data_IF_033179353870
#
_entry.id   IF_033179353870
#
_cell.length_a   1.000
_cell.length_b   1.000
_cell.length_c   1.000
_cell.angle_alpha   90.00
_cell.angle_beta   90.00
_cell.angle_gamma   90.00
#
_symmetry.space_group_name_H-M   'P 1'
#
loop_
_entity.id
_entity.type
_entity.pdbx_description
1 polymer ?
#
# COMPACT_ATOMS: atom_id res chain seq x y z
N UNK A 1 -19.11 -12.70 9.03
CA UNK A 1 -18.06 -13.17 8.61
C UNK A 1 -16.61 -13.04 9.86
N UNK A 2 -16.54 -14.21 10.00
CA UNK A 2 -15.19 -14.32 11.17
C UNK A 2 -13.92 -13.64 10.79
N UNK A 3 -13.31 -13.10 11.59
CA UNK A 3 -12.00 -12.51 11.99
C UNK A 3 -10.65 -13.16 11.35
N UNK A 4 -10.61 -13.45 10.30
CA UNK A 4 -9.28 -13.86 9.48
C UNK A 4 -7.91 -13.04 8.91
N UNK A 5 -7.76 -12.26 9.19
CA UNK A 5 -7.15 -11.20 8.91
C UNK A 5 -7.76 -9.54 9.00
N UNK A 6 -6.60 -8.38 9.00
CA UNK A 6 -7.50 -7.03 9.69
C UNK A 6 -8.27 -6.81 8.13
N UNK A 7 -8.60 -7.33 6.85
CA UNK A 7 -9.56 -6.94 6.18
C UNK A 7 -11.02 -7.46 6.44
N UNK A 8 -10.94 -8.68 7.15
CA UNK A 8 -12.41 -9.24 7.94
C UNK A 8 -12.62 -8.56 9.38
N UNK A 9 -12.29 -8.07 9.70
CA UNK A 9 -12.27 -7.33 11.41
C UNK A 9 -13.12 -5.98 11.45
N UNK A 10 -13.14 -4.86 10.18
CA UNK A 10 -14.33 -4.14 10.17
C UNK A 10 -15.75 -4.75 9.99
N UNK A 11 -15.75 -5.90 8.82
CA UNK A 11 -16.80 -6.91 8.07
C UNK A 11 -17.52 -6.97 9.58
N UNK A 12 -16.78 -8.17 10.83
CA UNK A 12 -16.77 -8.90 11.91
C UNK A 12 -17.77 -7.92 12.56
N UNK A 13 -16.96 -6.45 13.05
CA UNK A 13 -17.34 -5.42 13.51
C UNK A 13 -19.36 -4.99 13.40
N UNK A 14 -18.96 -5.07 11.41
CA UNK A 14 -20.55 -4.73 11.53
C UNK A 14 -21.56 -6.18 11.47
N UNK A 15 -21.31 -6.60 11.27
CA UNK A 15 -22.42 -8.19 12.07
C UNK A 15 -22.61 -8.18 12.89
N UNK A 16 -21.98 -8.29 13.91
CA UNK A 16 -21.95 -8.08 15.12
C UNK A 16 -23.29 -6.91 15.48
N UNK A 17 -22.60 -5.29 15.19
CA UNK A 17 -23.61 -4.36 15.44
C UNK A 17 -24.61 -4.73 15.32
N UNK A 18 -25.16 -4.82 13.64
CA UNK A 18 -26.44 -5.66 13.23
C UNK A 18 -26.99 -6.42 14.18
N UNK A 19 -26.58 -7.30 14.51
CA UNK A 19 -27.19 -8.33 15.50
C UNK A 19 -27.38 -8.32 17.02
N UNK A 20 -26.47 -7.28 17.23
CA UNK A 20 -27.16 -6.46 18.46
C UNK A 20 -28.06 -5.20 18.20
N UNK A 21 -28.41 -4.99 17.20
CA UNK A 21 -29.72 -3.97 16.87
C UNK A 21 -30.70 -4.69 16.82
N UNK A 22 -30.85 -6.12 16.46
CA UNK A 22 -31.47 -7.09 16.79
C UNK A 22 -31.99 -7.55 18.13
N UNK A 23 -30.78 -7.98 18.70
CA UNK A 23 -31.32 -8.22 19.97
C UNK A 23 -31.46 -6.80 20.90
N UNK A 24 -31.58 -5.41 20.84
CA UNK A 24 -32.21 -4.35 20.86
C UNK A 24 -33.66 -4.06 20.58
N UNK A 25 -33.95 -4.56 19.90
CA UNK A 25 -35.52 -4.50 19.05
C UNK A 25 -36.31 -5.53 19.54
N UNK A 26 -35.66 -6.64 20.27
CA UNK A 26 -36.59 -7.67 20.89
C UNK A 26 -36.78 -7.64 22.50
N UNK A 27 -35.52 -6.61 22.89
CA UNK A 27 -36.05 -6.17 24.50
C UNK A 27 -36.39 -4.89 24.38
N UNK A 28 -36.86 -4.61 25.43
CA UNK A 28 -37.84 -3.19 26.14
C UNK A 28 -36.98 -2.39 25.95
N UNK A 29 -37.75 -0.62 25.00
CA UNK A 29 -36.88 0.14 24.76
C UNK A 29 -36.38 0.49 26.08
N UNK A 30 -36.63 0.61 27.42
CA UNK A 30 -35.91 1.03 28.36
C UNK A 30 -34.90 0.55 29.07
N UNK A 31 -35.00 -0.88 28.28
CA UNK A 31 -32.99 -1.94 28.50
C UNK A 31 -32.89 -2.31 27.74
N UNK A 32 -32.16 -1.65 26.78
CA UNK A 32 -31.07 -1.92 25.62
C UNK A 32 -30.48 -2.96 26.09
N UNK A 33 -29.63 -4.02 25.35
CA UNK A 33 -28.56 -4.60 25.66
C UNK A 33 -27.78 -3.79 26.00
N UNK A 34 -26.40 -4.30 27.19
CA UNK A 34 -25.77 -3.31 26.90
C UNK A 34 -24.15 -4.48 27.99
N UNK A 35 -23.13 -4.27 26.81
CA UNK A 35 -22.61 -6.12 27.35
C UNK A 35 -21.05 -5.27 28.54
N UNK A 36 -21.26 -5.67 29.53
CA UNK A 36 -20.56 -5.77 30.92
C UNK A 36 -18.63 -6.61 30.36
N UNK A 37 -17.76 -5.51 30.31
CA UNK A 37 -16.40 -6.06 29.90
C UNK A 37 -15.87 -6.92 31.29
N UNK A 38 -14.62 -6.99 31.11
CA UNK A 38 -14.03 -7.92 32.21
C UNK A 38 -13.45 -6.59 33.08
N UNK A 39 -13.41 -5.53 33.40
CA UNK A 39 -13.13 -4.54 34.23
C UNK A 39 -14.82 -3.83 34.53
N UNK A 40 -16.21 -4.56 34.70
CA UNK A 40 -17.21 -3.95 34.88
C UNK A 40 -17.82 -2.93 34.38
N UNK A 41 -17.00 -2.39 32.86
CA UNK A 41 -17.31 -1.11 32.31
C UNK A 41 -18.78 -1.84 31.42
N UNK A 42 -19.85 -0.84 31.46
CA UNK A 42 -20.57 -1.40 30.22
C UNK A 42 -20.64 -0.58 29.42
N UNK A 43 -20.73 -1.21 27.70
CA UNK A 43 -20.44 -0.99 26.66
C UNK A 43 -21.66 -0.90 25.78
N UNK A 44 -22.25 0.26 25.28
CA UNK A 44 -23.61 0.05 24.43
C UNK A 44 -22.73 0.15 23.14
N UNK A 45 -24.69 -0.35 22.36
CA UNK A 45 -23.77 -0.58 20.82
C UNK A 45 -23.44 1.07 20.04
N UNK A 46 -24.26 1.95 20.43
CA UNK A 46 -23.84 3.28 20.20
C UNK A 46 -21.81 3.35 20.50
N UNK A 47 -21.53 2.90 21.55
CA UNK A 47 -19.85 3.28 21.68
C UNK A 47 -19.19 2.27 21.29
N UNK A 48 -19.78 0.92 20.68
CA UNK A 48 -19.07 0.10 19.51
C UNK A 48 -19.46 0.26 18.30
N UNK A 49 -20.10 1.40 17.66
CA UNK A 49 -20.04 1.57 16.44
C UNK A 49 -19.43 2.72 16.56
N UNK A 50 -19.18 3.76 17.39
CA UNK A 50 -18.18 4.87 17.44
C UNK A 50 -16.66 4.16 17.10
N UNK A 51 -16.36 3.00 18.11
CA UNK A 51 -14.85 2.37 17.83
C UNK A 51 -15.08 1.77 16.48
N UNK A 52 -16.06 1.15 15.71
CA UNK A 52 -16.01 0.93 14.61
C UNK A 52 -15.28 1.81 13.16
N UNK A 53 -16.00 2.87 13.48
CA UNK A 53 -15.96 3.92 12.61
C UNK A 53 -14.51 4.82 12.92
N UNK A 54 -13.70 4.49 14.23
CA UNK A 54 -12.45 4.80 14.75
C UNK A 54 -11.62 3.95 13.65
N UNK A 55 -11.53 2.56 14.26
CA UNK A 55 -10.96 1.77 13.37
C UNK A 55 -10.69 2.06 11.86
N UNK A 56 -12.26 2.27 11.05
CA UNK A 56 -12.48 2.38 9.88
C UNK A 56 -11.18 3.91 9.57
N UNK A 57 -11.49 4.39 10.12
CA UNK A 57 -10.79 6.16 9.94
C UNK A 57 -9.16 5.62 10.01
N UNK A 58 -8.48 5.03 11.30
CA UNK A 58 -7.36 4.49 11.31
C UNK A 58 -7.26 3.98 9.99
N UNK A 59 -7.52 2.57 9.51
CA UNK A 59 -7.49 2.12 8.53
C UNK A 59 -6.89 3.13 6.99
N UNK A 60 -7.66 3.93 6.60
CA UNK A 60 -7.60 5.09 5.94
C UNK A 60 -6.49 5.65 5.74
N UNK A 61 -6.03 5.82 7.14
CA UNK A 61 -5.12 6.88 7.59
C UNK A 61 -4.13 5.73 7.30
N UNK A 62 -3.64 4.37 7.71
CA UNK A 62 -2.56 3.40 7.06
C UNK A 62 -2.66 3.58 5.66
N UNK A 63 -3.55 3.40 4.72
CA UNK A 63 -3.06 3.41 3.29
C UNK A 63 -2.95 4.79 2.72
N UNK A 64 -3.11 6.02 3.27
CA UNK A 64 -2.67 7.10 3.08
C UNK A 64 -1.34 7.03 3.28
N UNK A 65 -0.59 6.71 4.49
CA UNK A 65 0.80 6.69 4.76
C UNK A 65 1.32 5.79 3.61
N UNK A 66 0.80 4.78 3.34
CA UNK A 66 1.75 3.70 2.49
C UNK A 66 1.29 4.63 1.04
N UNK A 67 0.22 5.26 0.58
CA UNK A 67 0.43 5.84 -0.65
C UNK A 67 1.97 7.11 -0.37
N UNK A 68 1.91 7.50 0.60
CA UNK A 68 2.96 9.18 0.76
C UNK A 68 4.42 8.44 0.57
N UNK A 69 4.45 6.63 0.92
CA UNK A 69 5.81 5.81 1.11
C UNK A 69 5.65 5.65 -0.54
N UNK A 70 4.54 4.87 -0.61
CA UNK A 70 5.21 4.84 -2.37
C UNK A 70 5.33 5.86 -3.57
N UNK A 71 5.14 6.82 -3.04
CA UNK A 71 5.06 8.47 -4.13
C UNK A 71 6.60 8.87 -3.95
N UNK A 72 6.88 8.40 -2.49
CA UNK A 72 8.41 8.94 -1.65
C UNK A 72 9.56 8.04 -2.73
N UNK A 73 9.27 6.43 -2.86
CA UNK A 73 9.88 5.94 -3.89
C UNK A 73 9.76 5.81 -4.95
N UNK A 74 8.90 6.72 -5.60
CA UNK A 74 8.88 6.78 -7.32
C UNK A 74 9.55 8.10 -7.70
N UNK A 75 9.95 9.07 -6.99
CA UNK A 75 10.69 10.09 -6.66
C UNK A 75 12.10 9.87 -6.54
N UNK A 76 12.41 8.86 -6.05
CA UNK A 76 14.10 8.56 -5.68
C UNK A 76 14.36 7.81 -7.17
N UNK A 77 13.36 6.70 -7.62
CA UNK A 77 13.48 5.90 -9.04
C UNK A 77 13.48 6.84 -10.37
N UNK A 78 12.86 7.99 -10.24
CA UNK A 78 12.94 8.99 -10.91
C UNK A 78 14.62 9.76 -10.91
N UNK A 79 14.55 10.01 -10.16
CA UNK A 79 16.00 11.25 -9.14
C UNK A 79 16.93 9.83 -10.17
N UNK A 80 17.37 9.16 -9.79
CA UNK A 80 17.74 8.09 -9.87
C UNK A 80 18.67 7.89 -11.76
N UNK A 81 17.39 7.57 -12.37
CA UNK A 81 17.03 7.50 -13.47
C UNK A 81 17.71 8.68 -14.10
N UNK A 82 17.46 9.92 -13.66
CA UNK A 82 17.50 11.16 -14.05
C UNK A 82 19.51 11.36 -13.69
N UNK A 83 19.60 10.78 -12.91
CA UNK A 83 20.99 11.34 -12.44
C UNK A 83 22.02 10.31 -13.02
N UNK A 84 21.79 8.93 -13.68
CA UNK A 84 22.11 8.11 -14.18
C UNK A 84 22.64 8.34 -15.67
N UNK A 85 21.43 9.25 -16.54
CA UNK A 85 21.87 9.39 -17.87
C UNK A 85 22.73 10.46 -17.83
N UNK A 86 22.57 11.56 -16.88
CA UNK A 86 24.04 12.46 -16.72
C UNK A 86 25.04 11.86 -16.72
N UNK A 87 25.58 11.02 -15.45
CA UNK A 87 26.46 9.70 -15.73
C UNK A 87 27.10 9.60 -16.69
N UNK A 88 25.89 9.25 -17.49
CA UNK A 88 26.08 8.39 -18.81
C UNK A 88 26.57 9.25 -19.99
N UNK A 89 26.32 10.76 -19.83
CA UNK A 89 26.71 11.75 -20.50
C UNK A 89 27.98 12.04 -20.65
N UNK A 90 28.51 12.15 -19.05
CA UNK A 90 30.15 12.74 -18.92
C UNK A 90 30.88 11.64 -18.94
N UNK A 91 30.44 10.44 -19.04
CA UNK A 91 31.26 9.04 -19.01
C UNK A 91 31.66 9.10 -20.78
N UNK A 92 30.44 9.60 -21.57
CA UNK A 92 30.41 9.84 -23.25
C UNK A 92 31.51 10.67 -23.48
N UNK A 93 31.23 12.12 -23.00
CA UNK A 93 32.33 12.92 -22.97
C UNK A 93 33.73 12.73 -22.71
N UNK A 94 33.51 12.55 -21.67
CA UNK A 94 35.13 11.76 -21.57
C UNK A 94 35.81 10.65 -22.09
N UNK A 95 34.93 9.48 -22.48
CA UNK A 95 35.49 8.72 -23.61
C UNK A 95 36.17 9.39 -24.80
N UNK A 96 35.13 10.18 -25.17
CA UNK A 96 35.36 11.00 -26.99
C UNK A 96 36.47 11.76 -26.73
N UNK A 97 36.64 13.18 -25.75
CA UNK A 97 37.58 14.38 -25.28
C UNK A 97 38.88 13.88 -24.44
N UNK A 98 38.85 12.80 -23.44
CA UNK A 98 39.91 12.85 -23.01
C UNK A 98 40.55 11.44 -23.01
N UNK A 99 40.27 10.71 -24.42
CA UNK A 99 40.69 9.21 -24.20
C UNK A 99 41.93 8.63 -23.78
N UNK A 100 43.40 9.62 -24.15
CA UNK A 100 44.64 9.29 -23.53
C UNK A 100 44.81 10.26 -22.72
N UNK A 101 44.11 10.55 -21.88
CA UNK A 101 44.39 11.57 -20.44
C UNK A 101 44.28 10.67 -19.36
N UNK A 102 45.56 11.00 -18.46
CA UNK A 102 44.78 10.51 -16.63
C UNK A 102 43.59 10.64 -16.30
N UNK A 103 42.65 12.02 -16.74
CA UNK A 103 41.07 11.63 -16.72
C UNK A 103 40.10 10.17 -16.82
N UNK A 104 40.58 9.61 -18.38
CA UNK A 104 39.60 8.91 -18.74
C UNK A 104 40.09 7.53 -17.76
N UNK A 105 41.02 7.81 -17.74
CA UNK A 105 41.79 6.39 -16.25
C UNK A 105 41.24 6.39 -15.18
N UNK A 106 41.03 7.35 -14.89
CA UNK A 106 40.18 7.80 -13.47
C UNK A 106 38.14 7.54 -13.57
N UNK A 107 37.76 7.26 -14.45
CA UNK A 107 36.28 6.92 -14.69
C UNK A 107 36.24 6.17 -14.26
N UNK A 108 35.08 6.60 -13.00
CA UNK A 108 34.20 5.82 -12.12
C UNK A 108 33.18 4.88 -12.52
N UNK A 109 32.92 3.92 -12.06
CA UNK A 109 31.71 2.37 -12.76
C UNK A 109 30.64 3.22 -12.78
N UNK A 110 29.58 2.94 -13.72
CA UNK A 110 28.27 3.66 -13.70
C UNK A 110 27.60 3.00 -12.29
N UNK A 111 26.85 3.61 -11.89
CA UNK A 111 25.90 2.95 -10.58
C UNK A 111 25.15 2.12 -11.60
N UNK A 112 24.41 1.32 -10.75
CA UNK A 112 23.00 0.34 -11.18
C UNK A 112 21.76 1.00 -10.71
N UNK A 113 20.76 1.41 -11.26
CA UNK A 113 19.04 1.76 -10.63
C UNK A 113 18.69 1.00 -9.40
N UNK A 114 18.68 0.08 -9.31
CA UNK A 114 18.67 -1.25 -8.22
C UNK A 114 19.50 -0.72 -6.92
N UNK A 115 20.74 -0.15 -7.43
CA UNK A 115 21.41 -0.22 -5.64
C UNK A 115 21.14 0.91 -4.70
N UNK A 116 21.46 0.41 -3.36
CA UNK A 116 21.20 0.94 -2.41
C UNK A 116 21.76 2.70 -2.77
N UNK A 117 21.25 3.19 -1.34
CA UNK A 117 21.69 4.48 -1.79
C UNK A 117 23.38 4.70 -2.08
N UNK A 118 23.86 4.10 -1.10
CA UNK A 118 25.64 4.10 -0.80
C UNK A 118 26.43 3.96 -2.37
N UNK A 119 25.08 2.89 -2.63
CA UNK A 119 26.74 2.17 -3.79
C UNK A 119 26.12 3.14 -5.41
N UNK A 120 24.94 3.36 -4.77
CA UNK A 120 24.45 4.74 -6.17
C UNK A 120 25.04 6.26 -5.54
N UNK A 121 25.19 6.37 -4.79
CA UNK A 121 25.67 7.79 -4.16
C UNK A 121 27.12 8.06 -4.83
N UNK A 122 28.01 6.87 -4.24
CA UNK A 122 29.79 6.84 -3.77
C UNK A 122 30.18 7.02 -5.36
N UNK A 123 29.40 6.61 -6.92
CA UNK A 123 30.28 6.51 -8.16
C UNK A 123 29.88 8.22 -8.69
N UNK A 124 28.38 8.44 -8.03
CA UNK A 124 28.02 10.28 -8.50
C UNK A 124 28.92 10.96 -7.63
N UNK A 125 29.33 10.89 -6.73
CA UNK A 125 30.50 12.02 -6.06
C UNK A 125 31.83 11.65 -6.71
N UNK A 126 32.22 10.39 -7.13
CA UNK A 126 33.52 10.12 -7.65
C UNK A 126 33.05 10.93 -9.19
N UNK A 127 32.04 10.99 -9.73
CA UNK A 127 32.18 11.48 -11.21
C UNK A 127 32.35 13.12 -10.94
N UNK A 128 31.80 13.85 -10.01
CA UNK A 128 31.78 15.05 -9.56
C UNK A 128 33.16 15.47 -9.02
N UNK A 129 33.86 14.64 -8.24
CA UNK A 129 35.26 15.05 -8.12
C UNK A 129 36.17 15.60 -9.47
N UNK A 130 36.05 14.12 -10.33
CA UNK A 130 36.47 13.89 -11.20
C UNK A 130 36.61 15.45 -12.54
N UNK A 131 35.20 15.60 -12.59
CA UNK A 131 34.20 17.09 -13.24
C UNK A 131 34.92 18.24 -12.54
N UNK A 132 35.48 18.15 -11.45
CA UNK A 132 36.22 19.27 -11.02
C UNK A 132 37.59 19.84 -11.28
N UNK A 133 38.31 18.10 -11.35
CA UNK A 133 39.40 18.22 -12.17
C UNK A 133 39.80 18.78 -13.42
N UNK A 134 38.36 18.18 -14.25
CA UNK A 134 38.43 18.76 -15.21
C UNK A 134 38.09 19.96 -15.33
N UNK A 135 37.53 20.63 -14.63
CA UNK A 135 37.24 21.65 -14.93
C UNK A 135 38.36 22.95 -14.82
N UNK A 136 39.31 22.54 -13.32
CA UNK A 136 40.53 23.18 -13.29
C UNK A 136 41.65 22.44 -14.20
N UNK A 137 41.42 21.98 -14.83
CA UNK A 137 42.94 21.83 -15.82
C UNK A 137 42.66 21.92 -17.31
N UNK A 138 43.55 21.86 -18.20
CA UNK A 138 44.08 22.06 -19.61
C UNK A 138 42.70 22.11 -20.12
N UNK A 139 41.97 22.88 -21.00
CA UNK A 139 41.20 22.46 -21.90
C UNK A 139 41.61 21.54 -22.91
N UNK A 140 41.22 20.04 -23.86
CA UNK A 140 41.44 19.20 -25.15
C UNK A 140 41.32 20.60 -25.56
N UNK A 141 41.59 20.39 -27.74
CA UNK A 141 41.00 20.85 -28.59
C UNK A 141 39.87 20.97 -28.76
N UNK A 142 38.91 21.83 -29.23
CA UNK A 142 37.42 21.55 -29.25
C UNK A 142 36.57 21.62 -27.44
N UNK A 143 37.27 21.75 -26.61
CA UNK A 143 36.31 21.59 -25.94
C UNK A 143 36.54 22.98 -25.25
N UNK A 144 35.23 23.54 -25.09
CA UNK A 144 35.45 24.94 -23.56
C UNK A 144 34.84 24.15 -22.26
N UNK A 145 35.59 24.89 -21.38
CA UNK A 145 35.56 24.65 -19.99
C UNK A 145 34.68 26.43 -19.54
N UNK A 146 34.07 25.93 -17.98
CA UNK A 146 33.90 25.28 -17.65
C UNK A 146 32.62 23.97 -18.75
N UNK A 147 33.20 22.82 -18.12
CA UNK A 147 32.49 21.49 -18.98
C UNK A 147 30.87 21.64 -18.47
N UNK A 148 30.20 21.55 -19.53
CA UNK A 148 28.59 21.67 -19.54
C UNK A 148 27.88 20.19 -20.02
N UNK A 149 27.29 19.26 -19.27
CA UNK A 149 26.74 18.31 -20.38
C UNK A 149 25.59 19.40 -20.88
N UNK A 150 25.13 18.25 -22.73
CA UNK A 150 23.94 18.94 -23.10
C UNK A 150 22.81 18.26 -22.79
N UNK A 151 21.72 19.49 -22.87
CA UNK A 151 19.98 18.92 -22.95
C UNK A 151 20.20 17.71 -23.36
N UNK A 152 19.03 16.97 -22.58
CA UNK A 152 18.26 15.91 -23.17
C UNK A 152 16.86 15.76 -22.97
N UNK A 153 16.44 14.71 -24.13
CA UNK A 153 14.98 14.75 -24.25
C UNK A 153 14.04 14.55 -22.66
N UNK A 154 14.72 14.10 -21.72
CA UNK A 154 14.01 14.17 -19.97
C UNK A 154 14.37 15.22 -19.22
N UNK A 155 15.51 16.26 -20.04
CA UNK A 155 16.31 17.22 -19.31
C UNK A 155 16.51 17.87 -20.34
N UNK A 156 15.50 18.80 -20.74
CA UNK A 156 15.54 20.21 -21.98
C UNK A 156 17.02 21.08 -21.25
N UNK A 157 17.44 21.21 -20.34
CA UNK A 157 18.29 22.06 -19.99
C UNK A 157 19.94 21.68 -19.93
N UNK A 158 20.73 22.41 -20.38
CA UNK A 158 22.15 21.85 -20.24
C UNK A 158 22.34 21.84 -18.94
N UNK A 159 23.09 20.90 -17.85
CA UNK A 159 23.94 20.71 -16.76
C UNK A 159 25.49 21.15 -16.77
N UNK A 160 25.18 22.23 -15.70
CA UNK A 160 26.20 22.23 -15.15
C UNK A 160 26.59 21.24 -13.75
N UNK A 161 27.89 21.23 -13.19
CA UNK A 161 28.69 20.66 -12.25
C UNK A 161 27.50 21.00 -10.69
N UNK A 162 27.61 21.54 -10.95
CA UNK A 162 26.86 22.61 -9.70
C UNK A 162 25.18 22.51 -9.49
N UNK A 163 24.89 21.89 -10.81
CA UNK A 163 22.93 21.91 -10.60
C UNK A 163 23.09 20.10 -10.67
N UNK A 164 24.32 19.17 -10.82
CA UNK A 164 24.60 18.37 -10.62
C UNK A 164 24.45 17.65 -9.23
N UNK A 165 25.13 18.78 -8.62
CA UNK A 165 25.65 18.43 -6.78
C UNK A 165 24.43 18.89 -6.61
N UNK A 166 23.58 19.78 -6.61
CA UNK A 166 21.98 20.21 -6.38
C UNK A 166 21.00 18.85 -6.35
N UNK A 167 21.01 17.91 -7.61
CA UNK A 167 20.47 16.68 -7.62
C UNK A 167 20.67 15.84 -6.75
N UNK A 168 22.25 15.73 -7.38
CA UNK A 168 22.51 14.67 -5.65
C UNK A 168 22.34 14.80 -4.38
N UNK A 169 22.09 16.17 -3.96
CA UNK A 169 21.17 16.49 -2.60
C UNK A 169 20.19 16.01 -2.57
N UNK A 170 19.76 16.53 -3.90
CA UNK A 170 18.23 16.42 -3.62
C UNK A 170 17.63 14.82 -3.29
N UNK A 171 18.69 14.03 -4.25
CA UNK A 171 18.12 12.67 -3.62
C UNK A 171 18.67 12.08 -2.33
N UNK A 172 19.19 12.67 -1.82
CA UNK A 172 19.68 12.54 -0.33
C UNK A 172 18.80 12.69 0.70
N UNK A 173 17.99 14.03 0.40
CA UNK A 173 16.76 13.95 0.99
C UNK A 173 15.39 13.68 0.78
N UNK A 174 15.38 13.01 -0.44
CA UNK A 174 14.44 12.17 -0.53
C UNK A 174 14.65 10.54 -0.10
N UNK A 175 15.60 10.33 -0.09
CA UNK A 175 15.72 9.20 0.97
C UNK A 175 15.52 9.38 2.55
N UNK A 176 15.84 10.34 2.93
CA UNK A 176 15.42 10.86 3.89
C UNK A 176 13.99 10.67 4.35
N UNK A 177 13.17 11.64 2.98
CA UNK A 177 12.18 11.56 3.81
C UNK A 177 11.24 10.06 3.27
N UNK A 178 11.57 9.52 2.46
CA UNK A 178 11.57 7.89 2.69
C UNK A 178 11.45 7.69 4.05
N UNK A 179 12.56 7.53 4.73
CA UNK A 179 12.76 6.35 5.84
C UNK A 179 11.18 6.98 6.52
N UNK A 180 11.40 8.48 6.59
CA UNK A 180 10.27 9.39 7.76
C UNK A 180 8.84 8.63 7.49
N UNK A 181 8.84 8.46 5.67
CA UNK A 181 7.40 7.88 5.56
C UNK A 181 7.39 6.40 6.06
N UNK A 182 8.03 5.30 5.58
CA UNK A 182 8.05 4.24 6.37
C UNK A 182 8.30 4.20 8.24
N UNK A 183 8.62 5.08 8.64
CA UNK A 183 8.24 5.60 9.53
C UNK A 183 6.86 5.49 10.45
N UNK A 184 6.09 6.52 9.77
CA UNK A 184 4.91 6.78 10.09
C UNK A 184 3.94 5.82 9.45
N UNK A 185 4.56 4.67 8.67
CA UNK A 185 3.46 3.34 8.09
C UNK A 185 3.20 2.48 9.06
N UNK A 186 4.65 2.48 9.87
CA UNK A 186 4.92 1.65 11.18
C UNK A 186 4.04 2.06 12.38
N UNK A 187 4.15 3.61 12.63
CA UNK A 187 3.23 3.92 13.83
C UNK A 187 1.65 4.06 13.48
N UNK A 188 1.40 3.87 12.30
CA UNK A 188 0.14 3.92 11.74
C UNK A 188 -0.64 2.33 11.82
N UNK A 189 0.08 1.50 11.49
CA UNK A 189 0.34 -0.16 12.04
C UNK A 189 -0.01 -0.28 13.36
N UNK A 190 0.67 0.55 14.26
CA UNK A 190 0.59 0.27 15.67
C UNK A 190 -0.72 0.72 16.27
N UNK A 191 -0.77 1.61 15.92
CA UNK A 191 -1.89 2.51 16.47
C UNK A 191 -3.49 1.94 16.11
N UNK A 192 -3.37 0.86 14.76
CA UNK A 192 -4.67 -0.03 14.52
C UNK A 192 -4.61 -1.08 15.22
N UNK A 193 -3.67 -1.85 15.36
CA UNK A 193 -3.25 -3.00 16.02
C UNK A 193 -3.54 -2.64 17.79
N UNK A 194 -3.41 -1.91 18.27
CA UNK A 194 -3.78 -1.50 19.68
C UNK A 194 -5.29 -1.04 19.38
N UNK A 195 -5.86 -0.61 18.76
CA UNK A 195 -7.50 -0.33 18.54
C UNK A 195 -8.32 -1.86 18.37
N UNK A 196 -7.39 -2.85 17.36
CA UNK A 196 -8.05 -3.89 17.17
C UNK A 196 -8.21 -4.79 18.44
N UNK A 197 -7.00 -5.04 19.41
CA UNK A 197 -6.91 -5.19 20.68
C UNK A 197 -8.10 -5.05 21.79
N UNK A 198 -8.27 -3.60 21.41
CA UNK A 198 -9.44 -2.90 22.30
C UNK A 198 -10.38 -3.68 21.98
N UNK A 199 -11.01 -3.95 20.62
CA UNK A 199 -12.53 -3.87 20.33
C UNK A 199 -12.50 -5.72 20.50
N UNK A 200 -11.18 -6.30 20.13
CA UNK A 200 -11.43 -7.84 20.26
C UNK A 200 -11.85 -7.93 21.77
N UNK A 201 -11.53 -7.29 22.64
CA UNK A 201 -12.14 -7.59 23.98
C UNK A 201 -14.02 -7.44 24.27
N UNK A 202 -13.95 -6.61 23.25
CA UNK A 202 -15.31 -6.28 23.33
C UNK A 202 -16.65 -7.23 22.43
N UNK A 203 -15.89 -7.62 21.46
CA UNK A 203 -16.51 -8.70 20.53
C UNK A 203 -16.24 -9.90 21.42
N UNK A 204 -15.08 -10.73 21.95
CA UNK A 204 -15.40 -11.56 22.94
C UNK A 204 -16.09 -11.27 24.37
N UNK A 205 -16.52 -10.44 24.96
CA UNK A 205 -17.51 -10.17 25.88
C UNK A 205 -18.75 -10.27 25.42
N UNK A 206 -19.14 -9.72 24.24
CA UNK A 206 -20.48 -9.79 23.01
C UNK A 206 -21.13 -11.30 23.35
N UNK A 207 -20.18 -12.26 22.77
CA UNK A 207 -20.44 -13.32 22.75
C UNK A 207 -20.33 -14.19 23.69
N UNK A 208 -20.23 -13.62 25.17
CA UNK A 208 -19.83 -14.52 26.24
C UNK A 208 -21.09 -14.06 26.96
N UNK A 209 -21.81 -12.75 26.77
CA UNK A 209 -22.80 -12.06 27.81
C UNK A 209 -24.27 -12.68 27.05
N UNK A 210 -24.52 -12.42 25.42
CA UNK A 210 -25.49 -12.41 24.68
C UNK A 210 -26.27 -13.81 25.51
N UNK A 211 -25.29 -14.83 25.50
CA UNK A 211 -26.52 -16.13 25.54
C UNK A 211 -27.23 -15.84 26.88
N UNK A 212 -26.45 -15.45 28.10
CA UNK A 212 -27.12 -15.35 29.28
C UNK A 212 -28.46 -14.33 28.89
N UNK A 213 -28.18 -12.70 28.34
CA UNK A 213 -29.25 -11.87 28.50
C UNK A 213 -30.21 -11.77 27.61
N UNK A 214 -29.89 -12.73 26.67
CA UNK A 214 -30.99 -13.10 25.24
C UNK A 214 -31.35 -14.21 25.46
N UNK A 215 -31.43 -15.04 26.60
CA UNK A 215 -31.76 -16.19 26.75
C UNK A 215 -33.27 -16.56 26.57
N UNK A 216 -33.95 -16.12 26.54
CA UNK A 216 -35.82 -16.11 26.59
C UNK A 216 -35.84 -15.59 24.73
N UNK A 217 -34.84 -15.50 23.75
CA UNK A 217 -34.62 -15.16 22.53
C UNK A 217 -33.65 -16.25 21.70
N UNK A 218 -34.02 -17.56 21.41
CA UNK A 218 -33.00 -18.16 21.18
C UNK A 218 -32.81 -18.38 20.05
N UNK A 219 -33.58 -18.16 19.16
CA UNK A 219 -33.20 -17.61 17.72
C UNK A 219 -32.24 -16.51 17.48
N UNK A 220 -31.75 -15.37 18.02
CA UNK A 220 -31.18 -14.66 18.64
C UNK A 220 -29.68 -15.07 19.02
N UNK A 221 -29.40 -16.47 19.89
CA UNK A 221 -28.32 -16.70 20.16
C UNK A 221 -27.82 -17.51 19.18
N UNK A 222 -28.70 -18.58 18.49
CA UNK A 222 -28.33 -18.95 17.49
C UNK A 222 -27.53 -18.51 16.33
N UNK A 223 -28.30 -17.58 16.37
CA UNK A 223 -27.88 -16.33 14.57
C UNK A 223 -26.17 -15.49 15.17
N UNK A 224 -26.26 -15.46 15.93
CA UNK A 224 -25.10 -14.56 16.94
C UNK A 224 -23.51 -14.24 15.82
N UNK A 225 -22.94 -13.59 15.44
CA UNK A 225 -22.08 -13.65 14.69
C UNK A 225 -20.75 -14.17 15.34
N UNK A 226 -20.08 -15.38 14.57
CA UNK A 226 -18.68 -15.95 14.73
C UNK A 226 -17.75 -15.11 14.95
N UNK A 227 -16.80 -15.15 15.43
CA UNK A 227 -15.41 -14.48 15.73
C UNK A 227 -14.09 -15.48 14.75
N UNK A 228 -14.24 -16.59 14.55
CA UNK A 228 -13.48 -17.69 14.23
C UNK A 228 -14.34 -18.42 13.03
N UNK A 229 -13.50 -19.12 11.67
CA UNK A 229 -13.92 -19.96 11.15
C UNK A 229 -14.53 -21.00 11.66
N UNK A 230 -15.88 -21.87 10.49
CA UNK A 230 -15.56 -22.89 11.26
C UNK A 230 -15.11 -24.07 10.67
N UNK A 231 -14.54 -25.22 11.62
CA UNK A 231 -14.16 -26.50 10.91
C UNK A 231 -14.26 -26.83 9.78
N UNK A 232 -13.90 -26.74 8.55
CA UNK A 232 -13.72 -26.89 6.84
C UNK A 232 -12.84 -26.88 5.86
N UNK A 233 -13.09 -27.28 4.97
CA UNK A 233 -11.78 -27.15 3.83
C UNK A 233 -11.94 -25.82 3.11
N UNK A 234 -10.55 -25.91 3.03
CA UNK A 234 -10.07 -24.18 2.64
C UNK A 234 -10.62 -24.41 0.35
N UNK A 235 -11.47 -22.97 0.03
CA UNK A 235 -11.89 -23.14 -1.14
C UNK A 235 -10.15 -23.45 -1.87
N UNK A 236 -10.41 -23.59 -3.17
CA UNK A 236 -9.80 -23.21 -4.04
C UNK A 236 -9.94 -21.77 -4.53
N UNK A 237 -8.71 -21.15 -4.36
CA UNK A 237 -8.38 -19.90 -5.28
C UNK A 237 -9.07 -19.95 -6.43
N UNK A 238 -9.33 -18.37 -6.63
CA UNK A 238 -9.63 -18.01 -8.44
C UNK A 238 -8.51 -17.14 -9.18
N UNK A 239 -8.56 -17.85 -10.40
CA UNK A 239 -7.64 -17.03 -11.51
C UNK A 239 -8.11 -15.46 -11.53
N UNK A 240 -7.32 -14.65 -11.57
CA UNK A 240 -8.00 -12.96 -11.61
C UNK A 240 -6.68 -12.32 -12.64
N UNK A 241 -7.35 -11.55 -13.31
CA UNK A 241 -6.72 -10.52 -14.16
C UNK A 241 -6.67 -8.91 -13.31
N UNK A 242 -6.16 -8.00 -13.56
CA UNK A 242 -6.29 -6.45 -13.40
C UNK A 242 -6.07 -5.34 -14.45
N UNK A 243 -6.31 -4.56 -15.13
CA UNK A 243 -6.01 -3.67 -15.59
C UNK A 243 -6.49 -2.11 -15.33
N UNK A 244 -5.79 -1.20 -15.75
CA UNK A 244 -5.43 0.03 -15.29
C UNK A 244 -6.79 0.44 -16.64
N UNK A 245 -7.99 1.44 -15.55
CA UNK A 245 -8.56 2.22 -16.83
C UNK A 245 -8.73 3.70 -16.73
N UNK A 246 -8.34 4.28 -17.79
CA UNK A 246 -8.43 5.66 -17.53
C UNK A 246 -9.88 6.03 -17.29
N UNK A 247 -10.14 7.17 -16.37
CA UNK A 247 -8.87 8.26 -15.82
C UNK A 247 -8.34 7.52 -14.40
N UNK A 248 -8.90 7.07 -13.75
CA UNK A 248 -8.48 6.71 -12.40
C UNK A 248 -9.18 5.24 -11.82
N UNK A 249 -9.43 4.35 -12.65
CA UNK A 249 -10.17 2.73 -12.12
C UNK A 249 -8.69 1.65 -12.52
N UNK A 250 -9.57 0.82 -11.83
CA UNK A 250 -8.75 -0.74 -12.09
C UNK A 250 -9.82 -1.42 -12.38
N UNK A 251 -10.01 -2.28 -13.62
CA UNK A 251 -10.83 -3.67 -13.88
C UNK A 251 -10.44 -4.62 -13.46
N UNK A 252 -10.87 -5.56 -12.46
CA UNK A 252 -10.95 -6.96 -12.14
C UNK A 252 -11.80 -7.98 -12.60
N UNK A 253 -11.23 -8.90 -13.18
CA UNK A 253 -12.06 -10.10 -13.90
C UNK A 253 -11.47 -11.34 -13.56
N UNK A 254 -12.42 -12.08 -13.22
CA UNK A 254 -11.99 -13.41 -12.64
C UNK A 254 -12.65 -14.78 -12.71
N UNK A 255 -12.25 -15.86 -12.63
CA UNK A 255 -13.53 -17.01 -12.69
C UNK A 255 -14.12 -17.21 -11.50
N UNK A 256 -15.45 -18.38 -12.18
CA UNK A 256 -15.62 -18.75 -11.10
C UNK A 256 -15.20 -19.76 -10.02
N UNK A 257 -15.65 -19.83 -8.93
CA UNK A 257 -15.36 -20.97 -8.13
C UNK A 257 -16.54 -21.83 -8.29
N UNK A 258 -16.04 -23.45 -8.07
CA UNK A 258 -17.23 -24.21 -8.30
C UNK A 258 -16.93 -25.48 -7.12
N UNK A 259 -16.97 -24.68 -5.78
CA UNK A 259 -17.39 -24.50 -4.63
C UNK A 259 -18.85 -24.53 -4.22
N UNK A 260 -19.67 -25.56 -3.68
CA UNK A 260 -20.84 -25.76 -3.00
C UNK A 260 -21.16 -24.88 -2.04
N UNK A 261 -20.08 -24.83 -1.19
CA UNK A 261 -20.37 -24.01 -0.36
C UNK A 261 -19.77 -22.66 0.12
N UNK A 262 -20.06 -21.96 -1.10
CA UNK A 262 -19.40 -20.43 -1.98
C UNK A 262 -20.91 -19.58 -1.16
N UNK A 263 -19.81 -18.56 -0.32
CA UNK A 263 -20.75 -17.57 0.03
C UNK A 263 -20.70 -16.16 -1.09
N UNK A 264 -19.41 -16.30 -1.32
CA UNK A 264 -19.19 -15.14 -2.25
C UNK A 264 -18.10 -14.54 -2.41
N UNK A 265 -17.74 -13.72 -3.26
CA UNK A 265 -16.12 -13.14 -3.47
C UNK A 265 -16.09 -11.87 -2.89
N UNK A 266 -14.98 -11.43 -2.68
CA UNK A 266 -13.86 -10.31 -1.95
C UNK A 266 -12.91 -9.54 -3.04
N UNK A 267 -12.72 -8.43 -3.09
CA UNK A 267 -12.13 -7.89 -3.88
C UNK A 267 -11.10 -6.95 -2.52
N UNK A 268 -10.02 -7.28 -2.12
CA UNK A 268 -9.25 -6.68 -1.65
C UNK A 268 -7.96 -6.38 -1.93
N UNK A 269 -7.12 -5.07 -1.53
CA UNK A 269 -6.37 -4.70 -1.71
C UNK A 269 -5.55 -3.06 -0.53
N UNK A 270 -4.16 -3.37 -1.07
CA UNK A 270 -3.72 -2.06 0.01
C UNK A 270 -2.47 -1.35 -1.19
N UNK A 271 -2.85 -0.20 -1.05
CA UNK A 271 -1.70 0.68 -2.08
C UNK A 271 0.15 -0.23 -1.78
N UNK A 272 0.98 -0.03 -2.67
CA UNK A 272 2.45 -0.27 -2.53
C UNK A 272 2.44 -0.98 -4.13
N UNK A 273 3.68 -1.43 -4.24
CA UNK A 273 4.07 -2.29 -5.44
C UNK A 273 3.34 -4.23 -4.56
N UNK A 274 3.51 -3.84 -3.74
CA UNK A 274 3.19 -5.65 -2.98
C UNK A 274 2.05 -5.94 -2.03
N UNK A 275 1.34 -7.07 -2.17
CA UNK A 275 0.19 -7.29 -1.44
C UNK A 275 0.57 -7.35 -0.11
N UNK A 276 0.19 -6.93 0.88
CA UNK A 276 0.27 -7.20 2.17
C UNK A 276 -0.78 -7.93 2.76
N UNK A 277 -1.46 -8.68 3.11
CA UNK A 277 -2.37 -9.31 4.09
C UNK A 277 -3.01 -8.36 5.39
N UNK A 278 -1.59 -7.89 5.64
CA UNK A 278 -1.55 -7.13 7.24
C UNK A 278 -1.96 -5.79 6.21
N UNK A 279 -2.23 -5.27 5.45
CA UNK A 279 -2.51 -4.15 5.57
C UNK A 279 -3.90 -3.80 4.48
N UNK A 280 -3.92 -4.88 3.48
CA UNK A 280 -5.46 -4.77 2.62
C UNK A 280 -6.51 -4.72 3.41
N UNK A 281 -7.48 -4.08 2.71
CA UNK A 281 -9.00 -3.66 3.04
C UNK A 281 -9.62 -4.27 2.24
N UNK A 282 -11.17 -5.10 2.63
CA UNK A 282 -12.16 -4.72 1.57
C UNK A 282 -12.46 -3.91 1.03
N UNK A 283 -12.50 -3.87 -0.37
CA UNK A 283 -12.87 -2.91 -1.38
C UNK A 283 -14.22 -3.15 -1.50
N UNK A 284 -14.29 -4.39 -1.68
CA UNK A 284 -15.78 -4.59 -2.74
C UNK A 284 -16.49 -6.45 -2.18
N UNK A 285 -17.53 -6.45 -2.42
CA UNK A 285 -17.90 -8.19 -2.17
C UNK A 285 -19.14 -7.90 -3.66
N UNK A 286 -19.03 -9.50 -3.87
CA UNK A 286 -19.97 -9.85 -5.14
C UNK A 286 -20.73 -11.32 -4.54
N UNK A 287 -22.07 -11.75 -4.75
CA UNK A 287 -22.56 -12.68 -4.22
C UNK A 287 -22.15 -13.22 -5.34
N UNK A 288 -22.44 -14.74 -5.31
CA UNK A 288 -22.08 -16.23 -6.69
C UNK A 288 -22.81 -15.59 -7.52
N UNK A 289 -23.83 -14.97 -7.74
CA UNK A 289 -24.98 -14.76 -8.58
C UNK A 289 -24.12 -13.30 -9.77
N UNK A 290 -23.22 -12.55 -8.92
CA UNK A 290 -22.69 -11.58 -9.73
C UNK A 290 -22.28 -12.06 -10.74
N UNK A 291 -21.81 -10.28 -11.44
CA UNK A 291 -20.97 -10.34 -12.18
C UNK A 291 -19.34 -10.39 -12.08
N UNK A 292 -18.52 -11.81 -12.40
CA UNK A 292 -17.18 -12.02 -12.15
C UNK A 292 -16.03 -10.62 -12.84
N UNK A 293 -16.55 -9.49 -12.09
CA UNK A 293 -15.65 -8.28 -12.40
C UNK A 293 -16.20 -7.35 -11.27
N UNK A 294 -15.16 -6.87 -10.40
CA UNK A 294 -15.03 -5.24 -9.76
C UNK A 294 -14.51 -4.15 -10.90
N UNK A 295 -14.93 -3.15 -10.42
CA UNK A 295 -14.23 -1.86 -10.54
C UNK A 295 -14.01 -0.79 -9.46
N UNK A 296 -13.08 -0.55 -9.33
CA UNK A 296 -12.92 0.17 -8.66
C UNK A 296 -11.97 1.39 -8.31
N UNK A 297 -11.47 2.73 -7.70
CA UNK A 297 -10.77 3.84 -7.92
C UNK A 297 -9.69 3.25 -6.59
N UNK A 298 -10.05 2.71 -6.14
CA UNK A 298 -9.32 2.09 -4.63
C UNK A 298 -8.00 2.32 -4.86
N UNK A 299 -7.36 3.68 -4.07
CA UNK A 299 -5.69 4.09 -3.97
C UNK A 299 -5.50 4.61 -5.28
N UNK A 300 -6.17 5.12 -6.53
CA UNK A 300 -5.33 5.14 -7.85
C UNK A 300 -6.03 6.91 -7.80
N UNK A 301 -6.16 7.72 -6.85
CA UNK A 301 -6.62 8.91 -6.95
C UNK A 301 -4.77 9.60 -7.11
N UNK A 302 -4.20 9.55 -6.89
CA UNK A 302 -2.74 10.18 -8.08
C UNK A 302 -2.19 9.43 -8.61
N UNK A 303 -1.21 10.01 -9.91
CA UNK A 303 -0.28 9.64 -10.69
C UNK A 303 0.65 8.70 -10.24
N UNK A 304 1.43 7.61 -10.74
CA UNK A 304 2.52 7.03 -10.20
C UNK A 304 2.26 6.06 -8.91
N UNK A 305 1.00 6.58 -8.39
CA UNK A 305 0.82 5.37 -7.44
C UNK A 305 0.10 3.61 -7.72
N UNK A 306 0.64 3.07 -7.09
CA UNK A 306 0.61 1.41 -7.73
C UNK A 306 -0.27 0.99 -6.39
N UNK A 307 -0.90 -0.13 -7.01
CA UNK A 307 -2.05 -0.93 -5.76
C UNK A 307 -2.10 -2.10 -5.99
N UNK A 308 -1.84 -3.36 -5.07
CA UNK A 308 -1.76 -4.35 -4.97
C UNK A 308 -3.32 -4.92 -4.68
N UNK A 309 -3.87 -5.75 -5.94
CA UNK A 309 -5.25 -6.71 -5.61
C UNK A 309 -4.94 -7.79 -5.35
N UNK A 310 -6.34 -8.50 -4.76
CA UNK A 310 -6.40 -9.84 -4.28
C UNK A 310 -7.96 -9.93 -4.85
N UNK A 311 -8.56 -11.31 -5.34
CA UNK A 311 -10.09 -11.72 -4.78
C UNK A 311 -10.20 -12.77 -4.40
N UNK A 312 -10.60 -12.85 -3.37
CA UNK A 312 -10.89 -14.35 -2.46
C UNK A 312 -12.23 -14.77 -2.81
N UNK A 313 -12.05 -16.23 -2.47
CA UNK A 313 -13.43 -16.77 -2.54
C UNK A 313 -13.82 -17.11 -0.88
N UNK A 314 -14.81 -17.05 -0.36
CA UNK A 314 -15.76 -17.06 1.07
C UNK A 314 -16.23 -17.98 0.62
N UNK A 315 -16.04 -18.99 1.49
CA UNK A 315 -17.30 -19.97 1.76
C UNK A 315 -18.12 -19.49 3.24
N UNK A 316 -19.25 -19.79 3.10
CA UNK A 316 -20.47 -19.48 4.44
C UNK A 316 -19.85 -20.41 5.62
N UNK A 317 -19.22 -21.19 5.77
CA UNK A 317 -18.04 -21.52 6.99
C UNK A 317 -17.04 -20.31 7.30
N UNK A 318 -17.23 -19.46 6.46
CA UNK A 318 -16.10 -18.36 6.46
C UNK A 318 -14.58 -19.13 6.35
N UNK A 319 -13.95 -19.67 5.71
CA UNK A 319 -12.97 -20.48 5.11
C UNK A 319 -12.90 -19.59 3.99
N UNK A 320 -11.38 -19.39 3.54
CA UNK A 320 -11.50 -18.74 2.61
C UNK A 320 -10.01 -18.64 1.84
N UNK A 321 -9.88 -18.78 0.53
CA UNK A 321 -8.45 -18.54 0.04
C UNK A 321 -8.36 -17.07 -0.92
N UNK A 322 -7.52 -16.42 -1.30
CA UNK A 322 -7.54 -15.53 -2.25
C UNK A 322 -6.29 -15.50 -3.44
N UNK A 323 -6.57 -15.00 -4.30
CA UNK A 323 -5.88 -15.54 -5.99
C UNK A 323 -4.71 -14.78 -5.74
N UNK A 324 -3.93 -15.39 -6.58
CA UNK A 324 -2.52 -14.73 -7.05
C UNK A 324 -2.59 -13.03 -7.05
N UNK A 325 -1.99 -11.96 -6.55
CA UNK A 325 -1.48 -11.29 -6.21
C UNK A 325 -1.62 -10.23 -7.44
N UNK A 326 -2.73 -9.30 -8.28
CA UNK A 326 -2.18 -8.39 -9.51
C UNK A 326 -2.07 -7.00 -8.80
N UNK A 327 -1.36 -6.08 -9.69
CA UNK A 327 -0.64 -5.10 -9.66
C UNK A 327 -0.94 -4.41 -10.36
N UNK A 328 -1.63 -3.14 -10.21
CA UNK A 328 -2.10 -1.71 -11.01
C UNK A 328 -1.20 -0.45 -10.66
N UNK A 329 -0.96 0.14 -11.83
CA UNK A 329 -0.40 1.32 -11.46
C UNK A 329 -1.19 2.45 -12.27
N UNK A 330 -1.21 2.86 -11.93
CA UNK A 330 -1.81 4.70 -12.43
C UNK A 330 -0.53 5.47 -13.32
N UNK A 331 -0.68 5.48 -14.68
CA UNK A 331 0.68 6.09 -14.99
C UNK A 331 0.57 7.42 -14.75
N UNK A 332 2.13 8.04 -14.81
CA UNK A 332 2.27 8.84 -14.75
C UNK A 332 2.08 10.23 -15.93
N UNK A 333 1.13 11.37 -15.50
CA UNK A 333 0.67 12.55 -15.95
C UNK A 333 2.10 13.03 -16.89
N UNK A 334 1.49 12.42 -18.61
CA UNK A 334 2.54 13.17 -19.40
C UNK A 334 2.72 14.54 -19.44
N UNK A 335 3.58 14.81 -18.63
CA UNK A 335 3.40 16.86 -19.29
C UNK A 335 3.32 16.87 -20.72
N UNK A 336 2.35 17.56 -21.15
CA UNK A 336 2.22 17.88 -22.51
C UNK A 336 2.86 19.04 -23.09
#
# INVERSE_FOLDING_TARGET
MPITGNASYVQTMNEVLAHWLQCNNALPPATPLRIELPNKTLVTRGQFEAKRDALLAQNNVVQAELTNLDLARGIIELSKANLLERFNQFTTKLDGKWQNTHFHRARPYAPGLRDGQENFSRPMGSMMTLWAKINDGPAPSGVTLPLVLPATFMQPTPMTQGELASQLSALQFAYADEDLKDQNVVLARAKRDEMQDEDYVILKAYRENVPSDMMAFPTLVETMPRLSPLPGHTPDAVNSSAVFEAPDKAKVVYNASDDLMLAGYQLRGNVGTDYSDEDAVVIATNDPGAPREFVTTFGLNQPGVHVALKVYVILTTGNEAGSAAMFVQRPLAVAA
#
